data_IF_916767854406
#
_entry.id   IF_916767854406
#
_cell.length_a   1.000
_cell.length_b   1.000
_cell.length_c   1.000
_cell.angle_alpha   90.00
_cell.angle_beta   90.00
_cell.angle_gamma   90.00
#
_symmetry.space_group_name_H-M   'P 1'
#
loop_
_entity.id
_entity.type
_entity.pdbx_description
1 polymer ?
#
# COMPACT_ATOMS: atom_id res chain seq x y z
N UNK A 1 -30.45 -4.25 18.79
CA UNK A 1 -29.32 -3.59 19.22
C UNK A 1 -28.92 -2.51 18.32
N UNK A 2 -28.01 -1.83 19.07
CA UNK A 2 -27.28 -0.12 18.52
C UNK A 2 -25.98 -0.59 18.13
N UNK A 3 -25.65 -0.14 16.96
CA UNK A 3 -25.17 0.09 16.04
C UNK A 3 -23.57 1.15 16.71
N UNK A 4 -22.46 1.43 16.69
CA UNK A 4 -21.57 2.52 17.10
C UNK A 4 -21.70 3.36 15.56
N UNK A 5 -22.05 4.72 16.06
CA UNK A 5 -22.11 5.62 14.83
C UNK A 5 -20.84 5.60 14.26
N UNK A 6 -19.08 5.29 15.06
CA UNK A 6 -18.35 4.44 14.41
C UNK A 6 -18.29 3.95 13.41
N UNK A 7 -18.81 3.05 13.33
CA UNK A 7 -19.07 1.70 12.73
C UNK A 7 -19.54 1.74 11.17
N UNK A 8 -20.90 2.76 11.51
CA UNK A 8 -21.63 3.29 10.45
C UNK A 8 -20.95 4.12 9.72
N UNK A 9 -19.82 4.72 9.39
CA UNK A 9 -19.00 5.39 8.77
C UNK A 9 -18.29 5.33 8.26
N UNK A 10 -18.05 3.39 8.39
CA UNK A 10 -16.74 2.94 7.59
C UNK A 10 -17.56 2.06 6.15
N UNK A 11 -17.66 2.80 5.07
CA UNK A 11 -17.53 2.12 4.34
C UNK A 11 -17.15 0.84 3.53
N UNK A 12 -18.26 0.15 2.95
CA UNK A 12 -17.51 -1.42 2.02
C UNK A 12 -16.46 -1.01 1.35
N UNK A 13 -15.25 -1.94 1.52
CA UNK A 13 -14.71 -2.07 0.80
C UNK A 13 -15.23 -2.72 -1.04
N UNK A 14 -15.12 -1.87 -1.98
CA UNK A 14 -15.76 -2.01 -3.34
C UNK A 14 -15.15 -2.87 -4.10
N UNK A 15 -13.91 -2.71 -3.53
CA UNK A 15 -12.76 -3.84 -4.48
C UNK A 15 -13.16 -5.53 -3.92
N UNK A 16 -14.00 -5.89 -3.00
CA UNK A 16 -14.43 -6.93 -2.37
C UNK A 16 -15.21 -7.74 -2.81
N UNK A 17 -16.25 -6.46 -3.44
CA UNK A 17 -17.42 -6.96 -4.58
C UNK A 17 -16.96 -7.02 -6.03
N UNK A 18 -16.53 -6.79 -6.67
CA UNK A 18 -15.43 -7.25 -7.84
C UNK A 18 -14.05 -8.62 -7.46
N UNK A 19 -14.00 -8.57 -6.47
CA UNK A 19 -13.52 -9.87 -5.83
C UNK A 19 -14.31 -11.31 -5.74
N UNK A 20 -15.31 -10.47 -5.15
CA UNK A 20 -16.52 -11.96 -4.87
C UNK A 20 -17.07 -12.27 -6.71
N UNK A 21 -17.37 -11.27 -7.36
CA UNK A 21 -17.89 -11.59 -9.14
C UNK A 21 -17.15 -12.16 -9.60
N UNK A 22 -15.47 -11.85 -9.56
CA UNK A 22 -14.50 -12.76 -9.99
C UNK A 22 -14.15 -14.09 -9.96
N UNK A 23 -14.35 -14.01 -8.26
CA UNK A 23 -14.08 -16.05 -8.06
C UNK A 23 -15.73 -16.72 -8.34
N UNK A 24 -16.89 -15.60 -8.42
CA UNK A 24 -18.24 -16.73 -8.93
C UNK A 24 -17.49 -16.94 -10.49
N UNK A 25 -16.96 -15.82 -11.33
CA UNK A 25 -16.73 -16.21 -12.38
C UNK A 25 -15.62 -17.05 -12.99
N UNK A 26 -14.85 -17.26 -11.84
CA UNK A 26 -13.99 -18.14 -12.06
C UNK A 26 -14.29 -19.76 -12.06
N UNK A 27 -15.14 -19.56 -11.38
CA UNK A 27 -15.68 -21.08 -10.79
C UNK A 27 -16.79 -21.67 -11.87
N UNK A 28 -17.09 -20.43 -12.92
CA UNK A 28 -17.99 -20.66 -14.23
C UNK A 28 -17.37 -21.20 -15.01
N UNK A 29 -16.46 -20.49 -15.22
CA UNK A 29 -15.12 -20.95 -16.63
C UNK A 29 -14.18 -22.58 -15.95
N UNK A 30 -14.30 -22.35 -14.86
CA UNK A 30 -13.12 -23.22 -14.51
C UNK A 30 -12.49 -24.57 -15.37
N UNK A 31 -13.83 -24.78 -15.84
CA UNK A 31 -13.53 -26.15 -16.98
C UNK A 31 -13.28 -25.61 -18.48
N UNK A 32 -13.01 -24.47 -18.69
CA UNK A 32 -12.65 -23.66 -19.84
C UNK A 32 -11.01 -23.71 -19.93
N UNK A 33 -10.83 -23.27 -21.54
CA UNK A 33 -9.63 -22.86 -21.51
C UNK A 33 -9.15 -21.13 -21.50
N UNK A 34 -10.02 -20.70 -21.20
CA UNK A 34 -10.06 -19.33 -20.59
C UNK A 34 -10.58 -19.09 -18.94
N UNK A 35 -9.77 -19.58 -18.25
CA UNK A 35 -9.77 -19.05 -16.51
C UNK A 35 -9.27 -17.36 -16.51
N UNK A 36 -10.12 -17.11 -15.60
CA UNK A 36 -9.96 -15.89 -15.34
C UNK A 36 -8.59 -15.43 -14.65
N UNK A 37 -8.15 -14.31 -15.60
CA UNK A 37 -6.70 -13.46 -14.68
C UNK A 37 -7.33 -12.31 -14.04
N UNK A 38 -6.43 -12.86 -12.58
CA UNK A 38 -6.70 -11.75 -11.74
C UNK A 38 -5.95 -10.54 -11.41
N UNK A 39 -6.11 -9.45 -11.91
CA UNK A 39 -5.24 -8.41 -11.98
C UNK A 39 -6.22 -7.15 -10.35
N UNK A 40 -6.63 -7.58 -9.89
CA UNK A 40 -7.62 -6.56 -9.33
C UNK A 40 -7.27 -7.08 -7.79
N UNK A 41 -6.27 -7.88 -7.81
CA UNK A 41 -5.02 -7.80 -6.10
C UNK A 41 -4.28 -7.44 -5.85
N UNK A 42 -4.35 -6.76 -4.54
CA UNK A 42 -2.65 -6.27 -4.25
C UNK A 42 -1.49 -7.07 -3.41
N UNK A 43 -1.72 -8.02 -4.32
CA UNK A 43 -0.69 -8.92 -3.32
C UNK A 43 0.02 -9.25 -4.14
N UNK A 44 1.80 -9.83 -3.90
CA UNK A 44 2.79 -10.29 -4.77
C UNK A 44 2.39 -11.90 -5.10
N UNK A 45 2.52 -12.16 -6.00
CA UNK A 45 2.43 -13.73 -6.55
C UNK A 45 3.62 -14.63 -6.01
N UNK A 46 4.59 -14.11 -5.65
CA UNK A 46 5.78 -14.53 -4.55
C UNK A 46 5.52 -14.71 -2.91
N UNK A 47 5.88 -16.04 -2.58
CA UNK A 47 5.60 -15.85 -1.18
C UNK A 47 6.83 -16.01 -0.53
N UNK A 48 7.18 -15.72 0.58
CA UNK A 48 7.95 -16.20 1.42
C UNK A 48 9.49 -16.69 1.06
N UNK A 49 10.56 -16.33 0.96
CA UNK A 49 11.63 -17.02 0.47
C UNK A 49 11.60 -18.77 1.33
N UNK A 50 12.42 -19.54 0.78
CA UNK A 50 12.79 -21.00 1.38
C UNK A 50 13.21 -20.50 2.65
N UNK A 51 14.32 -19.83 3.21
CA UNK A 51 14.96 -19.64 4.51
C UNK A 51 13.81 -19.22 5.50
N UNK A 52 12.83 -18.39 4.94
CA UNK A 52 11.99 -17.40 5.92
C UNK A 52 10.74 -18.29 6.36
N UNK A 53 10.58 -19.55 5.54
CA UNK A 53 9.72 -20.53 5.69
C UNK A 53 10.10 -21.60 6.35
N UNK A 54 11.34 -21.88 6.16
CA UNK A 54 12.39 -22.63 6.90
C UNK A 54 12.90 -22.29 8.68
N UNK A 55 12.86 -20.83 9.35
CA UNK A 55 12.89 -20.32 9.95
C UNK A 55 11.77 -20.47 10.65
N UNK A 56 10.47 -20.15 9.83
CA UNK A 56 9.02 -20.52 10.99
C UNK A 56 9.06 -21.85 11.37
N UNK A 57 9.22 -22.77 10.13
CA UNK A 57 9.07 -24.39 10.84
C UNK A 57 9.94 -24.50 12.03
N UNK A 58 11.36 -24.11 11.87
CA UNK A 58 12.07 -24.06 12.80
C UNK A 58 11.21 -23.48 14.80
N UNK A 59 10.85 -22.64 14.48
CA UNK A 59 10.27 -21.71 15.96
C UNK A 59 9.28 -22.81 16.36
N UNK A 60 8.14 -23.26 14.80
CA UNK A 60 7.24 -24.16 15.55
C UNK A 60 7.56 -25.25 16.22
N UNK A 61 8.42 -25.71 15.64
CA UNK A 61 9.33 -27.37 15.86
C UNK A 61 9.89 -27.08 17.38
N UNK A 62 10.43 -25.98 17.89
CA UNK A 62 11.02 -25.57 18.64
C UNK A 62 10.25 -25.29 20.48
N UNK A 63 8.74 -25.15 19.84
CA UNK A 63 8.10 -24.62 20.97
C UNK A 63 8.03 -22.96 21.19
N UNK A 64 8.67 -22.59 20.30
CA UNK A 64 9.29 -20.97 20.83
C UNK A 64 8.19 -19.94 20.08
N UNK A 65 6.90 -19.82 20.50
CA UNK A 65 5.48 -19.59 20.49
C UNK A 65 5.19 -18.22 21.24
N UNK A 66 5.80 -18.52 22.15
CA UNK A 66 4.81 -17.89 23.64
C UNK A 66 4.95 -15.66 22.95
N UNK A 67 4.49 -15.32 24.07
CA UNK A 67 4.29 -13.66 23.48
C UNK A 67 5.69 -13.16 23.60
N UNK A 68 5.72 -12.43 23.01
CA UNK A 68 6.76 -11.18 23.06
C UNK A 68 6.82 -9.81 23.55
N UNK A 69 7.71 -9.21 23.62
CA UNK A 69 7.28 -7.70 24.05
C UNK A 69 6.63 -6.91 23.28
N UNK A 70 5.67 -5.97 23.45
CA UNK A 70 4.80 -5.17 22.80
C UNK A 70 5.00 -4.72 21.56
N UNK A 71 6.45 -4.14 21.97
CA UNK A 71 6.93 -3.28 20.83
C UNK A 71 7.88 -4.13 19.92
N UNK A 72 7.76 -6.08 19.97
CA UNK A 72 8.30 -6.46 18.99
C UNK A 72 9.70 -7.40 19.39
N UNK A 73 10.35 -7.99 19.39
CA UNK A 73 11.80 -8.97 19.36
C UNK A 73 12.71 -7.81 19.12
N UNK A 74 13.34 -7.47 20.38
CA UNK A 74 14.81 -6.54 20.28
C UNK A 74 15.45 -6.98 19.22
N UNK A 75 16.03 -8.41 18.73
CA UNK A 75 16.33 -8.80 17.68
C UNK A 75 16.07 -8.29 16.03
N UNK A 76 14.81 -8.39 15.98
CA UNK A 76 14.17 -7.88 14.77
C UNK A 76 14.04 -6.47 14.44
N UNK A 77 14.13 -5.61 15.57
CA UNK A 77 14.06 -4.14 15.64
C UNK A 77 15.07 -3.58 15.24
N UNK A 78 16.21 -4.50 15.77
CA UNK A 78 17.50 -4.14 15.11
C UNK A 78 18.05 -4.56 13.62
N UNK A 79 17.55 -5.60 13.40
CA UNK A 79 17.72 -6.21 11.88
C UNK A 79 16.85 -5.21 11.39
N UNK A 80 15.54 -4.78 11.23
CA UNK A 80 15.52 -3.21 10.55
C UNK A 80 15.62 -2.33 10.84
N UNK A 81 16.66 -1.72 11.74
CA UNK A 81 17.77 -0.63 12.15
C UNK A 81 18.65 -0.70 10.98
N UNK A 82 18.95 -2.09 11.37
CA UNK A 82 20.50 -1.51 9.94
C UNK A 82 20.18 -1.90 8.77
N UNK A 83 19.20 -2.32 8.02
CA UNK A 83 18.30 -2.77 7.16
C UNK A 83 17.85 -1.16 6.55
N UNK A 84 17.56 -0.09 7.41
CA UNK A 84 17.42 1.05 6.91
C UNK A 84 18.58 1.83 6.69
N UNK A 85 20.04 1.62 7.51
CA UNK A 85 20.81 2.02 7.17
C UNK A 85 21.66 1.37 5.75
N UNK A 86 21.78 0.06 5.38
CA UNK A 86 22.34 -0.41 4.48
C UNK A 86 21.27 -0.30 3.51
N UNK A 87 19.80 0.00 3.48
CA UNK A 87 19.32 -0.22 1.97
C UNK A 87 18.85 1.52 1.38
N UNK A 88 18.75 2.30 2.41
CA UNK A 88 18.20 4.02 2.41
C UNK A 88 19.54 4.94 2.61
N UNK A 89 20.64 4.13 3.78
CA UNK A 89 21.10 5.09 4.41
C UNK A 89 20.97 6.22 5.55
N UNK A 90 19.71 5.89 6.09
CA UNK A 90 19.24 6.42 6.96
C UNK A 90 19.42 5.68 8.59
N UNK A 91 20.13 5.93 9.35
CA UNK A 91 20.31 5.76 11.07
C UNK A 91 18.65 5.71 11.51
N UNK A 92 18.67 4.57 11.80
CA UNK A 92 17.30 4.77 12.78
C UNK A 92 17.62 3.83 13.68
N UNK A 93 17.26 4.43 14.90
CA UNK A 93 17.74 3.75 16.18
C UNK A 93 16.43 2.90 16.83
N UNK A 94 16.82 1.56 17.23
CA UNK A 94 16.11 0.82 17.26
C UNK A 94 14.46 0.69 18.25
N UNK A 95 15.48 1.98 19.11
CA UNK A 95 14.14 2.48 20.38
C UNK A 95 12.78 2.46 19.41
N UNK A 96 13.30 3.59 18.25
CA UNK A 96 12.10 4.12 17.71
C UNK A 96 11.20 3.08 17.15
N UNK A 97 11.51 1.94 17.23
CA UNK A 97 10.58 0.82 15.89
C UNK A 97 9.81 0.00 17.03
N UNK A 98 8.73 0.12 16.62
CA UNK A 98 7.38 -0.24 16.94
C UNK A 98 6.72 -1.72 15.99
N UNK A 99 7.12 -2.92 16.19
CA UNK A 99 6.68 -4.40 15.37
C UNK A 99 4.79 -4.21 15.71
N UNK A 100 4.48 -4.45 14.57
CA UNK A 100 2.89 -4.44 14.52
C UNK A 100 2.44 -5.77 13.90
N UNK A 101 1.02 -5.98 13.88
CA UNK A 101 0.75 -7.48 12.98
C UNK A 101 0.30 -6.53 11.79
N UNK A 102 1.18 -6.25 11.17
CA UNK A 102 1.56 -5.73 9.54
C UNK A 102 0.78 -4.23 9.39
N UNK A 103 1.17 -3.35 8.29
CA UNK A 103 0.96 -1.86 8.51
C UNK A 103 -0.31 -1.99 8.62
N UNK A 104 -1.62 -2.40 8.75
CA UNK A 104 -2.86 -1.69 9.14
C UNK A 104 -3.28 -2.06 10.62
N UNK A 105 -2.42 -2.83 10.85
CA UNK A 105 -2.46 -2.46 12.54
C UNK A 105 -1.27 -1.18 13.24
N UNK A 106 -0.41 -0.85 12.12
CA UNK A 106 0.74 0.40 12.46
C UNK A 106 -0.30 1.83 12.08
N UNK A 107 -1.03 1.70 11.23
CA UNK A 107 -2.35 2.76 10.61
C UNK A 107 -2.77 3.25 11.83
N UNK A 108 -3.49 1.78 12.56
CA UNK A 108 -4.52 2.04 13.27
C UNK A 108 -3.65 2.92 14.54
N UNK A 109 -3.27 2.15 15.19
CA UNK A 109 -2.05 2.22 16.39
C UNK A 109 -1.27 3.96 16.17
N UNK A 110 -0.90 4.43 15.04
CA UNK A 110 -0.18 5.51 14.94
C UNK A 110 -1.84 6.50 14.85
N UNK A 111 -3.11 6.06 13.96
CA UNK A 111 -4.58 6.96 14.49
C UNK A 111 -4.83 7.11 15.93
N UNK A 112 -5.24 5.49 16.65
CA UNK A 112 -5.70 6.30 17.57
C UNK A 112 -4.26 7.02 19.01
N UNK A 113 -3.30 6.89 18.49
CA UNK A 113 -2.21 7.68 19.23
C UNK A 113 -2.06 9.23 18.85
N UNK A 114 -2.87 9.72 17.92
CA UNK A 114 -2.34 10.88 17.39
C UNK A 114 -3.64 11.86 17.10
N UNK A 115 -4.42 11.22 16.99
CA UNK A 115 -5.93 11.82 16.46
C UNK A 115 -6.78 11.74 17.49
N UNK A 116 -7.23 12.84 18.01
CA UNK A 116 -8.72 13.21 18.72
C UNK A 116 -9.95 13.31 17.87
N UNK A 117 -11.19 13.56 18.51
CA UNK A 117 -12.20 13.66 17.79
C UNK A 117 -12.34 14.68 17.11
N UNK A 118 -13.08 14.77 15.73
CA UNK A 118 -12.75 15.86 14.54
C UNK A 118 -11.28 16.89 14.62
N UNK A 119 -10.37 16.36 15.08
CA UNK A 119 -8.86 16.22 14.16
C UNK A 119 -9.25 15.62 12.04
N UNK A 120 -8.30 16.65 11.56
CA UNK A 120 -8.60 16.37 10.28
C UNK A 120 -7.17 16.22 9.87
N UNK A 121 -7.06 15.35 9.28
CA UNK A 121 -5.95 14.92 8.43
C UNK A 121 -5.85 14.73 6.89
N UNK A 122 -4.93 15.38 6.78
CA UNK A 122 -5.18 15.85 4.95
C UNK A 122 -4.76 14.21 4.06
N UNK A 123 -4.94 14.06 2.90
CA UNK A 123 -4.74 13.11 2.17
C UNK A 123 -5.05 13.52 0.87
N UNK A 124 -3.71 12.82 0.30
CA UNK A 124 -4.27 12.73 -1.40
C UNK A 124 -5.70 12.18 -1.82
N UNK A 125 -6.20 12.63 -3.05
CA UNK A 125 -7.57 11.81 -3.90
C UNK A 125 -6.55 11.64 -5.47
N UNK A 126 -6.46 10.54 -5.48
CA UNK A 126 -6.80 9.02 -5.15
C UNK A 126 -5.92 8.52 -4.22
N UNK A 127 -6.03 7.82 -3.06
CA UNK A 127 -5.60 7.18 -1.97
C UNK A 127 -5.66 5.43 -1.83
N UNK A 128 -5.24 4.63 -0.96
CA UNK A 128 -5.43 3.64 -0.53
C UNK A 128 -6.77 4.08 0.31
N UNK A 129 -7.87 3.33 0.35
CA UNK A 129 -8.98 3.40 0.55
C UNK A 129 -9.30 3.47 2.43
N UNK A 130 -7.95 2.35 2.42
CA UNK A 130 -8.38 1.96 4.36
C UNK A 130 -7.95 3.35 4.86
N UNK A 131 -6.87 3.91 4.29
CA UNK A 131 -6.36 4.90 4.88
C UNK A 131 -7.60 6.01 5.73
N UNK A 132 -8.23 6.70 4.90
CA UNK A 132 -9.25 7.40 5.21
C UNK A 132 -10.45 6.99 6.21
N UNK A 133 -10.60 5.51 7.03
CA UNK A 133 -11.39 4.94 7.19
C UNK A 133 -10.60 4.74 8.54
N UNK A 134 -9.07 4.39 8.75
CA UNK A 134 -8.37 4.26 10.04
C UNK A 134 -8.61 5.57 10.52
N UNK A 135 -8.38 6.89 10.14
CA UNK A 135 -8.94 7.80 10.84
C UNK A 135 -10.12 8.23 11.06
N UNK A 136 -10.95 8.11 10.14
CA UNK A 136 -12.55 7.62 10.95
C UNK A 136 -13.05 6.79 11.80
N UNK A 137 -11.85 5.93 12.12
CA UNK A 137 -12.06 5.10 13.57
C UNK A 137 -11.65 5.41 15.02
N UNK A 138 -10.70 6.60 14.49
CA UNK A 138 -10.00 7.22 15.63
C UNK A 138 -11.17 8.16 15.78
N UNK A 139 -11.89 8.42 14.94
CA UNK A 139 -12.53 10.04 15.21
C UNK A 139 -12.53 11.13 14.52
N UNK A 140 -11.22 11.00 13.70
CA UNK A 140 -10.82 12.20 13.21
C UNK A 140 -11.85 12.11 11.85
N UNK A 141 -11.19 13.18 10.95
CA UNK A 141 -12.12 13.41 9.60
C UNK A 141 -10.81 13.23 8.52
N UNK A 142 -10.96 12.21 7.90
CA UNK A 142 -10.30 12.65 6.07
C UNK A 142 -10.00 13.75 5.39
N UNK A 143 -9.45 14.32 5.26
CA UNK A 143 -9.77 15.18 4.00
C UNK A 143 -9.19 15.25 2.84
N UNK A 144 -9.55 14.71 1.68
CA UNK A 144 -9.10 14.40 0.75
C UNK A 144 -8.92 15.42 -0.27
N UNK A 145 -7.84 15.92 -1.13
CA UNK A 145 -7.07 16.55 -1.62
C UNK A 145 -7.14 16.25 -3.28
N UNK A 146 -7.80 16.88 -3.72
CA UNK A 146 -7.51 16.37 -5.50
C UNK A 146 -6.84 16.53 -6.07
N UNK A 147 -6.03 15.48 -6.60
CA UNK A 147 -4.21 15.71 -7.27
C UNK A 147 -4.57 15.12 -8.60
N UNK A 148 -3.66 15.68 -9.84
CA UNK A 148 -3.60 15.54 -11.16
C UNK A 148 -2.48 14.61 -11.52
N UNK A 149 -2.40 14.04 -12.83
CA UNK A 149 -1.01 13.51 -13.91
C UNK A 149 0.44 14.34 -13.47
N UNK A 150 -0.31 15.83 -13.46
CA UNK A 150 0.78 16.87 -13.79
C UNK A 150 1.49 16.56 -12.27
N UNK A 151 0.60 16.50 -10.94
CA UNK A 151 1.15 16.39 -10.01
C UNK A 151 1.83 15.11 -9.23
N UNK A 152 1.42 14.00 -10.50
CA UNK A 152 2.03 12.68 -10.28
C UNK A 152 0.88 12.16 -9.34
N UNK A 153 -0.34 12.69 -9.03
CA UNK A 153 -1.44 12.01 -8.27
C UNK A 153 -0.73 12.14 -6.90
N UNK A 154 0.14 13.14 -5.95
CA UNK A 154 0.50 13.12 -5.13
C UNK A 154 0.65 15.14 -4.39
N UNK A 155 0.27 14.96 -2.84
CA UNK A 155 0.21 15.90 -2.44
C UNK A 155 1.30 17.44 -2.77
N UNK A 156 1.14 18.92 -3.04
CA UNK A 156 2.24 19.47 -3.08
C UNK A 156 2.61 20.00 -1.33
N UNK A 157 3.49 20.99 -0.95
CA UNK A 157 3.49 21.64 -0.43
C UNK A 157 2.56 23.04 -0.13
N UNK A 158 2.07 23.13 -1.48
CA UNK A 158 1.38 24.41 -1.52
C UNK A 158 -0.12 24.13 -1.42
N UNK A 159 -0.66 22.74 -1.87
CA UNK A 159 -1.91 22.05 -1.48
C UNK A 159 -2.28 22.46 -0.10
N UNK A 160 -1.11 21.44 0.62
CA UNK A 160 -0.88 20.87 1.81
C UNK A 160 -1.46 22.69 3.17
N UNK A 161 -0.67 23.72 2.44
CA UNK A 161 -0.36 25.11 3.05
C UNK A 161 -1.69 25.62 2.93
N UNK A 162 -2.24 25.36 1.59
CA UNK A 162 -3.90 25.97 1.67
C UNK A 162 -4.90 25.69 2.52
N UNK A 163 -4.74 23.87 2.45
CA UNK A 163 -5.52 23.27 2.56
C UNK A 163 -5.68 23.60 4.25
N UNK A 164 -4.76 24.00 5.17
CA UNK A 164 -3.88 23.78 6.81
C UNK A 164 -5.33 24.92 7.31
N UNK A 165 -6.18 24.11 8.01
CA UNK A 165 -7.30 24.87 8.81
C UNK A 165 -6.65 24.89 10.48
N UNK A 166 -8.06 25.13 11.52
CA UNK A 166 -7.59 24.85 12.35
C UNK A 166 -7.48 23.32 13.21
N UNK A 167 -8.41 23.00 12.62
CA UNK A 167 -8.62 21.13 13.00
C UNK A 167 -8.06 20.63 12.50
N UNK A 168 -6.99 20.88 11.80
CA UNK A 168 -6.09 20.30 10.91
C UNK A 168 -4.87 19.70 11.56
N UNK A 169 -4.40 18.53 12.05
CA UNK A 169 -3.59 18.11 13.26
C UNK A 169 -2.33 17.25 12.20
N UNK A 170 -2.51 17.05 10.61
CA UNK A 170 -1.51 16.70 9.94
C UNK A 170 -1.61 15.80 8.65
N UNK A 171 -0.93 15.23 7.58
CA UNK A 171 -1.29 14.90 6.89
C UNK A 171 -0.99 12.94 6.62
N UNK A 172 -1.67 12.34 5.89
CA UNK A 172 -0.88 11.09 5.55
C UNK A 172 -1.00 10.71 4.16
N UNK A 173 0.35 10.31 4.11
CA UNK A 173 0.75 10.48 2.57
C UNK A 173 1.22 9.12 2.36
N UNK A 174 1.54 8.41 1.01
CA UNK A 174 2.18 7.09 0.38
C UNK A 174 3.05 6.98 -0.50
N UNK A 175 4.51 6.86 -0.46
CA UNK A 175 5.41 7.47 -1.38
C UNK A 175 6.38 5.51 -1.26
N UNK A 176 6.14 4.96 -2.78
CA UNK A 176 4.90 5.09 -3.54
C UNK A 176 3.69 4.68 -3.29
N UNK A 177 2.72 5.19 -3.67
CA UNK A 177 0.91 4.97 -3.20
C UNK A 177 0.74 4.04 -4.26
N UNK A 178 -0.81 3.37 -3.06
CA UNK A 178 -1.55 2.47 -4.32
C UNK A 178 -2.72 3.58 -4.34
N UNK A 179 -3.57 4.12 -5.60
CA UNK A 179 -3.43 2.74 -6.37
C UNK A 179 -2.03 3.06 -7.53
N UNK A 180 -2.10 4.15 -7.46
CA UNK A 180 -0.86 4.88 -8.82
C UNK A 180 0.21 4.60 -8.98
N UNK A 181 0.99 3.99 -8.12
CA UNK A 181 2.37 3.28 -8.06
C UNK A 181 3.56 4.62 -8.00
N UNK A 182 3.44 5.55 -7.94
CA UNK A 182 3.96 6.81 -8.06
C UNK A 182 4.44 7.36 -6.24
N UNK A 183 5.10 8.08 -6.54
CA UNK A 183 6.39 8.71 -5.64
C UNK A 183 6.20 10.25 -5.52
N UNK A 184 6.17 10.75 -4.44
CA UNK A 184 6.49 11.51 -4.12
C UNK A 184 7.78 12.44 -4.59
N UNK A 185 8.12 13.48 -5.10
CA UNK A 185 8.90 13.93 -5.53
C UNK A 185 10.22 14.37 -3.93
N UNK A 186 11.22 13.78 -3.63
CA UNK A 186 12.12 14.25 -2.75
C UNK A 186 11.74 15.33 -2.10
N UNK A 187 12.34 16.47 -2.86
CA UNK A 187 12.94 17.71 -2.29
C UNK A 187 11.17 18.37 -2.63
N UNK A 188 9.50 18.04 -3.02
CA UNK A 188 8.56 18.53 -2.53
C UNK A 188 8.24 17.44 -1.48
N UNK A 189 8.35 16.75 -1.00
CA UNK A 189 8.26 15.60 0.09
C UNK A 189 8.76 16.58 1.60
N UNK A 190 10.15 17.16 1.39
CA UNK A 190 10.79 17.75 1.87
C UNK A 190 9.94 19.27 2.50
N UNK A 191 9.47 19.98 1.75
CA UNK A 191 8.60 20.93 1.85
C UNK A 191 7.35 20.35 2.24
N UNK A 192 6.65 19.76 2.01
CA UNK A 192 5.57 19.08 2.74
C UNK A 192 5.95 18.92 3.69
N UNK A 193 6.65 18.33 4.80
CA UNK A 193 7.34 17.98 5.51
C UNK A 193 7.51 19.18 7.13
N UNK A 194 8.65 20.11 6.30
CA UNK A 194 8.72 21.57 6.70
C UNK A 194 7.26 22.51 7.01
N UNK A 195 6.25 22.28 5.54
CA UNK A 195 5.49 23.13 6.28
C UNK A 195 4.23 22.31 7.28
N UNK A 196 4.33 20.73 7.34
CA UNK A 196 3.61 20.60 8.29
C UNK A 196 4.48 21.18 10.11
N UNK A 197 5.16 20.67 9.84
CA UNK A 197 6.35 21.00 10.51
C UNK A 197 6.10 22.13 11.70
N UNK A 198 5.87 23.50 10.81
CA UNK A 198 5.76 24.66 10.65
C UNK A 198 4.48 25.11 11.69
N UNK A 199 3.97 24.44 11.37
CA UNK A 199 2.26 24.23 12.05
C UNK A 199 2.08 23.50 12.71
N UNK A 200 3.21 22.87 13.25
CA UNK A 200 3.50 22.01 14.38
C UNK A 200 2.17 20.33 14.28
N UNK A 201 2.18 20.00 13.00
CA UNK A 201 1.08 18.64 12.81
C UNK A 201 2.34 17.64 12.98
N UNK A 202 1.76 16.77 12.21
CA UNK A 202 2.47 15.39 12.88
C UNK A 202 2.31 14.99 10.79
N UNK A 203 3.30 14.55 10.78
CA UNK A 203 4.16 13.55 9.09
C UNK A 203 3.26 12.10 9.28
N UNK A 204 2.48 11.59 8.91
CA UNK A 204 2.34 9.90 9.01
C UNK A 204 2.66 9.74 7.12
N UNK A 205 3.75 8.96 6.67
CA UNK A 205 3.86 8.37 5.28
C UNK A 205 4.13 6.82 5.62
N UNK A 206 3.04 6.57 4.68
CA UNK A 206 2.93 4.89 4.03
C UNK A 206 4.09 4.49 3.66
N UNK A 207 5.45 3.78 3.77
CA UNK A 207 6.38 3.38 3.20
C UNK A 207 6.41 1.76 2.40
N UNK A 208 5.04 1.93 2.77
CA UNK A 208 4.77 -0.10 2.65
C UNK A 208 5.50 -0.64 0.83
N UNK A 209 5.57 0.19 0.27
CA UNK A 209 5.79 -0.08 -1.48
C UNK A 209 7.66 0.37 -1.24
N UNK A 210 8.25 1.28 -0.58
CA UNK A 210 9.35 1.95 -0.61
C UNK A 210 10.37 0.85 -0.96
N UNK A 211 10.83 -0.39 -0.63
CA UNK A 211 11.58 -1.55 -1.16
C UNK A 211 11.42 -1.90 -2.55
N UNK A 212 10.38 -1.57 -2.97
CA UNK A 212 9.51 -1.84 -4.38
C UNK A 212 9.96 -0.40 -5.65
N UNK A 213 11.09 0.37 -4.81
CA UNK A 213 10.65 1.16 -5.94
C UNK A 213 11.43 1.50 -7.38
N UNK A 214 11.15 1.45 -8.51
CA UNK A 214 11.83 0.93 -9.62
C UNK A 214 12.82 1.92 -9.95
N UNK A 215 12.68 3.26 -9.65
CA UNK A 215 13.74 4.63 -10.09
C UNK A 215 14.26 4.92 -8.51
N UNK A 216 15.93 5.45 -8.32
CA UNK A 216 16.66 5.63 -7.79
C UNK A 216 16.54 6.66 -7.25
N UNK A 217 15.94 7.71 -8.04
CA UNK A 217 15.78 9.06 -7.79
C UNK A 217 14.54 8.91 -6.49
N UNK A 218 13.68 7.74 -6.63
CA UNK A 218 12.35 7.76 -5.75
C UNK A 218 12.17 7.14 -4.62
N UNK A 219 13.58 6.29 -4.25
CA UNK A 219 13.91 5.46 -3.46
C UNK A 219 14.43 5.70 -2.05
N UNK A 220 13.98 6.86 -1.46
CA UNK A 220 14.66 7.91 -0.60
C UNK A 220 13.37 7.32 0.63
N UNK A 221 13.89 6.81 1.86
CA UNK A 221 12.99 7.14 3.02
C UNK A 221 12.61 8.42 3.48
N UNK A 222 11.56 8.71 3.71
CA UNK A 222 10.88 10.09 4.21
C UNK A 222 11.64 10.34 5.62
N UNK A 223 12.20 9.08 6.84
CA UNK A 223 12.92 9.48 7.78
C UNK A 223 14.06 10.10 7.98
N UNK A 224 14.82 10.17 6.64
CA UNK A 224 16.19 11.03 6.37
C UNK A 224 15.45 12.65 6.37
N UNK A 225 14.13 12.82 6.80
CA UNK A 225 13.66 14.35 6.49
C UNK A 225 13.86 14.97 8.19
N UNK A 226 13.74 13.83 9.08
CA UNK A 226 13.81 14.15 10.45
C UNK A 226 13.35 13.09 11.51
N UNK A 227 13.55 13.54 12.57
CA UNK A 227 12.88 12.18 13.98
C UNK A 227 11.41 12.52 14.16
N UNK A 228 10.83 13.50 13.77
CA UNK A 228 9.32 13.55 13.91
C UNK A 228 8.58 13.24 12.87
N UNK A 229 9.28 12.72 11.54
CA UNK A 229 8.56 12.20 10.35
C UNK A 229 8.07 10.36 11.17
N UNK A 230 6.87 10.63 11.14
CA UNK A 230 6.62 9.02 11.29
C UNK A 230 6.07 7.66 10.04
N UNK A 231 6.82 7.23 9.78
CA UNK A 231 6.87 5.91 8.61
C UNK A 231 6.27 4.97 9.27
N UNK A 232 5.41 4.16 8.43
CA UNK A 232 4.60 2.97 8.42
C UNK A 232 5.03 2.10 7.38
N UNK A 233 5.91 0.80 7.71
CA UNK A 233 5.91 -0.31 6.59
C UNK A 233 5.68 -1.72 6.81
N UNK A 234 6.35 -2.55 5.93
CA UNK A 234 5.75 -4.15 6.35
C UNK A 234 6.52 -5.13 5.50
N UNK A 235 6.47 -6.07 6.20
CA UNK A 235 6.79 -7.63 5.75
C UNK A 235 6.25 -7.73 4.13
N UNK A 236 4.64 -7.37 4.10
CA UNK A 236 3.72 -7.97 3.15
C UNK A 236 4.46 -7.33 1.63
N UNK A 237 4.76 -6.22 1.47
CA UNK A 237 5.35 -6.37 -0.32
C UNK A 237 6.20 -6.80 -0.46
N UNK A 238 7.69 -6.02 -0.40
CA UNK A 238 9.30 -6.30 -0.64
C UNK A 238 9.26 -7.46 -0.18
N UNK A 239 9.31 -7.94 1.16
CA UNK A 239 9.38 -9.21 1.91
C UNK A 239 8.55 -10.52 1.46
N UNK A 240 7.78 -10.29 1.15
CA UNK A 240 6.21 -11.07 0.05
C UNK A 240 5.95 -11.88 1.87
N UNK A 241 5.91 -11.45 2.59
CA UNK A 241 4.68 -11.87 4.03
C UNK A 241 3.73 -11.57 4.19
N UNK A 242 2.50 -11.51 2.70
CA UNK A 242 1.32 -11.00 3.21
C UNK A 242 0.25 -11.62 4.25
N UNK A 243 0.28 -13.17 4.05
CA UNK A 243 -0.68 -13.35 4.85
C UNK A 243 0.01 -13.80 6.46
N UNK A 244 1.37 -13.33 6.59
CA UNK A 244 2.09 -13.22 7.88
C UNK A 244 1.23 -12.24 9.29
N UNK A 245 1.15 -11.14 8.41
CA UNK A 245 0.57 -10.15 9.36
C UNK A 245 1.71 -9.64 10.13
N UNK A 246 2.69 -8.95 9.64
CA UNK A 246 3.62 -8.23 10.26
C UNK A 246 4.39 -6.79 9.41
N UNK A 247 4.13 -6.12 10.53
CA UNK A 247 4.73 -4.66 9.65
C UNK A 247 5.15 -3.47 10.95
N UNK A 248 6.03 -2.39 10.70
CA UNK A 248 6.31 -1.92 11.96
C UNK A 248 6.17 -0.17 11.87
N UNK A 249 5.76 0.34 12.89
CA UNK A 249 6.26 2.02 12.63
C UNK A 249 7.96 2.34 13.12
N UNK A 250 7.71 3.24 12.36
CA UNK A 250 9.75 4.09 13.12
C UNK A 250 8.77 5.53 13.33
N UNK A 251 8.81 5.82 14.78
CA UNK A 251 8.23 6.80 15.42
C UNK A 251 9.14 7.69 16.24
N UNK A 252 8.83 9.30 16.22
CA UNK A 252 9.32 9.93 17.45
C UNK A 252 10.25 9.25 18.75
N UNK A 253 11.32 9.41 19.18
CA UNK A 253 11.07 8.64 20.66
C UNK A 253 10.43 8.53 21.49
N UNK A 254 9.70 9.96 21.52
CA UNK A 254 9.12 9.81 23.19
C UNK A 254 7.51 9.55 22.78
N UNK A 255 6.99 9.17 21.62
CA UNK A 255 6.17 8.33 21.17
C UNK A 255 5.77 6.99 21.28
N UNK A 256 6.94 6.38 21.62
CA UNK A 256 7.27 4.97 21.86
C UNK A 256 6.86 4.04 23.09
N UNK A 257 6.95 4.79 24.25
CA UNK A 257 6.02 4.83 25.67
C UNK A 257 4.63 4.44 25.47
N UNK A 258 4.37 5.67 24.39
CA UNK A 258 2.76 5.69 24.38
C UNK A 258 2.14 4.48 23.73
N UNK A 259 2.94 4.66 22.60
CA UNK A 259 2.79 3.15 21.53
C UNK A 259 2.43 1.58 21.96
N UNK A 260 3.53 1.55 23.01
CA UNK A 260 3.38 0.09 23.74
C UNK A 260 2.66 0.17 24.68
N UNK A 261 2.33 1.42 25.68
CA UNK A 261 0.90 0.89 26.00
C UNK A 261 -0.48 0.50 25.36
N UNK A 262 -0.50 1.42 24.13
CA UNK A 262 -1.78 0.91 23.46
C UNK A 262 -1.55 -0.37 22.93
N UNK A 263 -0.31 -0.89 22.08
CA UNK A 263 -0.12 -2.49 22.10
C UNK A 263 -0.38 -3.32 23.24
N UNK A 264 0.08 -3.15 24.01
CA UNK A 264 -0.13 -4.19 25.78
C UNK A 264 -1.61 -4.13 25.75
N UNK A 265 -1.94 -3.11 25.31
CA UNK A 265 -3.91 -3.40 25.66
C UNK A 265 -4.61 -3.91 24.52
N UNK A 266 -4.11 -3.35 23.39
CA UNK A 266 -5.15 -3.73 21.84
C UNK A 266 -4.47 -5.02 21.25
N UNK A 267 -3.08 -5.68 21.30
CA UNK A 267 -3.20 -6.90 20.81
C UNK A 267 -1.80 -7.25 21.64
N UNK A 268 -1.44 -7.02 22.85
CA UNK A 268 -0.26 -7.73 22.89
C UNK A 268 0.84 -7.68 22.66
N UNK A 269 0.89 -8.61 21.45
CA UNK A 269 2.47 -8.57 20.57
C UNK A 269 1.84 -8.77 19.01
N UNK A 270 2.46 -8.58 18.15
CA UNK A 270 2.66 -8.94 17.18
C UNK A 270 2.73 -10.41 17.23
N UNK A 271 2.41 -11.47 15.97
CA UNK A 271 2.89 -12.46 16.06
C UNK A 271 4.46 -12.94 15.76
N UNK A 272 4.61 -14.24 16.85
CA UNK A 272 5.73 -14.34 17.92
C UNK A 272 6.46 -15.27 16.26
N UNK A 273 5.90 -16.36 16.03
CA UNK A 273 6.47 -17.02 14.74
C UNK A 273 6.55 -16.14 13.79
N UNK A 274 5.64 -15.06 13.07
CA UNK A 274 6.38 -14.34 12.05
C UNK A 274 6.95 -13.61 12.21
N UNK A 275 7.56 -12.78 13.48
CA UNK A 275 8.53 -12.07 14.41
C UNK A 275 10.12 -13.20 14.16
N UNK A 276 9.83 -14.30 14.82
CA UNK A 276 10.79 -14.72 14.42
C UNK A 276 11.98 -15.38 12.92
N UNK A 277 10.26 -15.83 12.15
CA UNK A 277 10.77 -16.13 10.92
C UNK A 277 11.53 -14.96 9.68
N UNK A 278 11.12 -13.47 10.16
CA UNK A 278 11.60 -12.60 9.78
C UNK A 278 12.44 -12.16 9.83
N UNK A 279 13.33 -12.46 10.81
CA UNK A 279 14.85 -12.45 11.01
C UNK A 279 15.70 -13.04 9.75
N UNK A 280 15.15 -13.83 8.85
CA UNK A 280 15.86 -14.49 7.70
C UNK A 280 15.61 -13.70 6.78
N UNK A 281 14.50 -12.54 6.70
CA UNK A 281 14.35 -11.76 6.05
C UNK A 281 15.49 -10.52 5.31
N UNK A 282 16.49 -10.66 6.61
CA UNK A 282 17.56 -9.78 6.04
C UNK A 282 19.00 -10.58 6.04
N UNK A 283 19.06 -12.00 5.85
CA UNK A 283 20.08 -12.40 5.65
C UNK A 283 20.40 -12.23 4.13
N UNK A 284 21.84 -12.48 3.86
CA UNK A 284 22.01 -12.09 2.01
C UNK A 284 21.76 -12.88 1.16
N UNK A 285 20.92 -14.41 1.47
CA UNK A 285 20.22 -14.77 0.23
C UNK A 285 18.63 -14.25 0.29
N UNK A 286 18.30 -14.32 1.31
CA UNK A 286 16.80 -13.37 1.41
C UNK A 286 17.12 -12.16 0.49
N UNK A 287 17.72 -11.25 1.29
CA UNK A 287 17.73 -9.87 0.37
C UNK A 287 18.35 -10.10 -1.23
N UNK A 288 19.07 -11.07 -1.53
CA UNK A 288 19.04 -11.43 -3.45
C UNK A 288 18.03 -11.56 -3.45
N UNK A 289 17.26 -12.58 -3.28
CA UNK A 289 16.09 -13.20 -3.85
C UNK A 289 15.24 -11.85 -4.10
N UNK A 290 15.09 -11.11 -2.85
CA UNK A 290 13.84 -9.64 -2.78
C UNK A 290 14.31 -9.16 -4.28
N UNK A 291 15.66 -8.39 -4.30
CA UNK A 291 16.46 -7.94 -5.53
C UNK A 291 15.71 -8.71 -6.63
N UNK A 292 16.25 -9.70 -6.84
CA UNK A 292 15.90 -10.50 -8.38
C UNK A 292 14.48 -10.32 -8.52
N UNK A 293 13.20 -10.68 -7.46
CA UNK A 293 11.98 -10.46 -7.74
C UNK A 293 11.21 -9.12 -7.84
N UNK A 294 11.88 -7.76 -7.05
CA UNK A 294 11.87 -6.38 -7.22
C UNK A 294 12.66 -6.24 -8.80
N UNK A 295 13.15 -6.95 -9.75
CA UNK A 295 13.70 -6.61 -10.86
C UNK A 295 12.91 -7.54 -11.67
N UNK A 296 11.87 -8.28 -11.13
CA UNK A 296 10.85 -8.91 -12.02
C UNK A 296 9.86 -8.14 -12.57
N UNK A 297 9.02 -7.37 -11.04
CA UNK A 297 8.37 -6.56 -10.73
C UNK A 297 8.62 -5.20 -11.74
N UNK A 298 9.55 -4.95 -11.91
CA UNK A 298 10.11 -3.53 -12.90
C UNK A 298 9.83 -4.05 -14.34
N UNK A 299 10.33 -5.73 -14.54
CA UNK A 299 9.99 -6.11 -16.37
C UNK A 299 8.81 -6.24 -16.49
N UNK A 300 7.84 -6.75 -15.38
CA UNK A 300 6.23 -6.97 -15.72
C UNK A 300 5.65 -5.29 -16.05
N UNK A 301 6.11 -4.47 -15.19
CA UNK A 301 5.96 -2.70 -15.17
C UNK A 301 6.49 -2.18 -16.69
N UNK A 302 7.45 -2.35 -17.06
CA UNK A 302 8.05 -2.26 -18.18
C UNK A 302 7.39 -2.89 -19.63
N UNK A 303 6.47 -3.92 -19.50
CA UNK A 303 5.86 -4.41 -20.42
C UNK A 303 4.47 -3.66 -20.46
N UNK A 304 4.15 -4.47 -19.19
CA UNK A 304 2.27 -3.84 -19.51
C UNK A 304 1.79 -2.47 -19.39
N UNK A 305 2.47 -1.42 -18.88
CA UNK A 305 2.37 0.05 -19.03
C UNK A 305 2.18 0.42 -20.54
N UNK A 306 3.14 0.07 -21.65
CA UNK A 306 3.53 0.49 -22.96
C UNK A 306 1.59 -0.30 -23.42
N UNK A 307 1.69 -1.71 -23.10
CA UNK A 307 0.82 -2.50 -23.85
C UNK A 307 -0.79 -2.01 -24.06
N UNK A 308 -0.76 -1.63 -22.21
CA UNK A 308 -2.48 -0.58 -22.26
C UNK A 308 -2.14 0.75 -23.10
N UNK A 309 -0.87 1.32 -22.74
CA UNK A 309 -1.55 2.53 -23.33
C UNK A 309 -1.94 2.02 -24.91
N UNK A 310 -1.61 1.07 -25.84
CA UNK A 310 -1.90 0.61 -27.05
C UNK A 310 -2.84 -0.05 -27.07
N UNK A 311 -3.79 -0.14 -26.02
CA UNK A 311 -5.08 -0.06 -25.73
C UNK A 311 -6.24 0.86 -25.74
N UNK A 312 -5.59 2.22 -25.66
CA UNK A 312 -6.08 3.07 -25.31
C UNK A 312 -6.74 3.51 -23.59
N UNK A 313 -6.04 2.37 -22.72
CA UNK A 313 -6.31 2.58 -21.55
C UNK A 313 -4.55 3.58 -21.38
N UNK A 314 -5.26 4.57 -20.92
CA UNK A 314 -3.95 5.32 -21.02
C UNK A 314 -3.47 5.68 -19.67
N UNK A 315 -2.00 5.37 -19.24
CA UNK A 315 -1.60 5.52 -17.81
C UNK A 315 -0.32 6.80 -17.94
N UNK A 316 -1.19 7.90 -17.34
CA UNK A 316 -1.09 9.32 -17.63
C UNK A 316 0.58 9.46 -17.00
N UNK A 317 0.51 8.39 -16.12
CA UNK A 317 1.90 8.77 -14.85
C UNK A 317 2.67 7.39 -14.71
N UNK A 318 3.44 7.12 -15.45
CA UNK A 318 4.35 5.80 -15.25
C UNK A 318 4.82 5.71 -13.98
N UNK A 319 4.65 4.48 -13.29
CA UNK A 319 4.70 4.32 -11.67
C UNK A 319 5.98 4.24 -11.44
N UNK A 320 7.02 4.57 -10.61
CA UNK A 320 7.96 4.25 -9.84
C UNK A 320 8.11 3.41 -9.23
N UNK A 321 7.33 2.71 -8.87
CA UNK A 321 7.48 1.96 -7.18
C UNK A 321 6.03 0.91 -7.30
N UNK A 322 5.69 0.14 -6.66
CA UNK A 322 5.07 -0.73 -6.13
C UNK A 322 4.96 -1.58 -7.36
N UNK A 323 3.72 -2.36 -7.15
CA UNK A 323 3.33 -3.11 -8.84
C UNK A 323 1.94 -3.03 -9.31
N UNK A 324 1.65 -1.69 -9.17
CA UNK A 324 0.31 -1.18 -9.63
C UNK A 324 -0.26 -0.04 -11.13
N UNK A 325 -0.79 -0.42 -11.95
CA UNK A 325 -0.98 0.71 -13.16
C UNK A 325 -2.23 1.22 -12.86
N UNK A 326 -2.39 2.50 -13.01
CA UNK A 326 -3.49 3.17 -12.61
C UNK A 326 -3.70 4.03 -14.05
N UNK A 327 -5.09 3.52 -15.13
CA UNK A 327 -5.25 3.72 -16.27
C UNK A 327 -6.47 4.86 -16.20
N UNK A 328 -6.47 5.60 -17.20
CA UNK A 328 -7.69 6.28 -17.54
C UNK A 328 -8.45 4.91 -18.36
N UNK A 329 -9.82 4.89 -18.12
CA UNK A 329 -10.47 4.36 -19.34
C UNK A 329 -11.54 4.77 -20.03
N UNK A 330 -11.84 5.99 -19.60
CA UNK A 330 -12.57 6.98 -20.15
C UNK A 330 -13.02 6.71 -21.91
N UNK A 331 -11.51 6.90 -22.71
CA UNK A 331 -12.04 6.63 -24.18
C UNK A 331 -12.43 4.88 -24.48
N UNK A 332 -12.34 4.03 -23.82
CA UNK A 332 -12.93 2.75 -23.86
C UNK A 332 -14.27 3.01 -23.33
N UNK A 333 -14.57 3.32 -22.07
CA UNK A 333 -16.11 3.44 -21.83
C UNK A 333 -16.97 4.05 -22.71
N UNK A 334 -16.52 5.20 -23.40
CA UNK A 334 -17.21 6.28 -24.41
C UNK A 334 -17.24 5.12 -25.84
N UNK A 335 -16.49 4.35 -26.01
CA UNK A 335 -16.53 3.72 -27.65
C UNK A 335 -17.45 2.50 -27.15
N UNK A 336 -17.12 1.94 -26.01
CA UNK A 336 -18.02 0.71 -25.45
C UNK A 336 -19.44 0.80 -24.79
N UNK A 337 -19.94 2.53 -25.01
CA UNK A 337 -21.10 2.81 -24.33
C UNK A 337 -21.48 2.30 -22.73
N UNK A 338 -20.14 2.41 -22.43
CA UNK A 338 -20.30 2.29 -20.36
C UNK A 338 -19.80 3.54 -20.07
N UNK A 339 -20.42 3.69 -18.83
CA UNK A 339 -20.66 5.22 -17.68
C UNK A 339 -19.58 5.37 -16.95
N UNK A 340 -19.15 4.24 -16.58
CA UNK A 340 -17.79 4.62 -15.50
C UNK A 340 -16.83 3.64 -15.50
N UNK A 341 -16.02 3.14 -14.76
CA UNK A 341 -14.60 2.57 -14.55
C UNK A 341 -15.29 1.22 -13.52
N UNK A 342 -16.95 1.46 -13.03
CA UNK A 342 -17.53 -0.16 -12.34
C UNK A 342 -17.84 -0.82 -13.65
N UNK A 343 -19.10 0.34 -14.10
CA UNK A 343 -19.28 -0.82 -15.67
C UNK A 343 -17.96 -1.42 -16.25
N UNK A 344 -16.70 -0.72 -16.27
CA UNK A 344 -15.82 -0.99 -17.30
C UNK A 344 -14.81 -2.55 -16.59
N UNK A 345 -14.98 -1.93 -15.18
CA UNK A 345 -14.70 -3.41 -14.57
C UNK A 345 -15.03 -5.00 -14.88
N UNK A 346 -16.40 -4.91 -14.34
CA UNK A 346 -17.55 -5.49 -14.85
C UNK A 346 -18.00 -6.12 -16.32
N UNK A 347 -17.51 -5.48 -16.95
CA UNK A 347 -17.32 -5.54 -18.66
C UNK A 347 -16.24 -6.15 -18.94
N UNK A 348 -15.09 -5.90 -18.27
CA UNK A 348 -13.47 -6.52 -18.91
C UNK A 348 -13.68 -7.79 -17.89
N UNK A 349 -14.35 -7.98 -16.73
CA UNK A 349 -14.31 -9.54 -16.42
C UNK A 349 -15.52 -10.48 -16.78
N UNK A 350 -16.65 -9.98 -17.50
CA UNK A 350 -17.30 -10.52 -18.22
C UNK A 350 -16.96 -11.04 -19.66
N UNK A 351 -16.35 -10.43 -21.02
CA UNK A 351 -15.96 -10.42 -22.30
C UNK A 351 -14.25 -10.75 -22.21
N UNK A 352 -13.68 -10.27 -21.33
CA UNK A 352 -12.25 -10.55 -21.28
C UNK A 352 -12.02 -11.23 -20.62
N UNK A 353 -12.74 -12.27 -19.55
CA UNK A 353 -12.07 -12.65 -17.72
C UNK A 353 -10.59 -12.31 -17.04
N UNK A 354 -11.06 -11.17 -17.31
CA UNK A 354 -9.94 -10.24 -16.96
C UNK A 354 -10.54 -9.54 -15.66
N UNK A 355 -10.15 -9.58 -14.26
CA UNK A 355 -10.19 -9.12 -13.26
C UNK A 355 -9.86 -7.72 -13.12
N UNK A 356 -10.37 -6.61 -12.59
CA UNK A 356 -9.22 -5.45 -12.29
C UNK A 356 -10.65 -4.58 -11.70
N UNK A 357 -9.76 -3.43 -10.54
CA UNK A 357 -10.22 -2.87 -9.67
C UNK A 357 -10.62 -1.28 -10.13
N UNK A 358 -12.26 -1.12 -10.26
CA UNK A 358 -12.78 0.40 -10.55
C UNK A 358 -12.28 1.40 -9.23
N UNK A 359 -12.04 2.52 -10.33
CA UNK A 359 -11.49 3.44 -9.53
C UNK A 359 -11.68 4.47 -7.68
N UNK A 360 -13.42 3.99 -8.12
CA UNK A 360 -14.54 4.34 -6.96
C UNK A 360 -13.85 4.17 -5.63
N UNK A 361 -13.06 3.36 -5.47
CA UNK A 361 -12.78 2.90 -4.01
C UNK A 361 -11.50 3.95 -3.45
N UNK A 362 -10.93 4.58 -4.38
CA UNK A 362 -9.56 5.33 -4.51
C UNK A 362 -9.67 6.53 -4.07
N UNK A 363 -11.25 7.65 -4.26
CA UNK A 363 -11.21 8.78 -3.88
C UNK A 363 -12.55 9.24 -4.83
N UNK A 364 -12.86 10.38 -4.64
CA UNK A 364 -14.32 10.86 -4.93
C UNK A 364 -13.77 11.76 -6.26
N UNK A 365 -12.75 12.47 -6.52
CA UNK A 365 -12.21 13.59 -7.44
C UNK A 365 -11.82 12.32 -8.94
N UNK A 366 -12.45 12.26 -9.71
CA UNK A 366 -12.52 12.04 -11.41
C UNK A 366 -12.17 10.71 -10.89
N UNK A 367 -12.05 10.12 -10.12
CA UNK A 367 -11.81 8.49 -10.02
C UNK A 367 -12.45 7.05 -10.59
N UNK A 368 -13.72 7.75 -11.04
CA UNK A 368 -14.69 6.99 -11.58
C UNK A 368 -14.18 7.01 -13.24
N UNK A 369 -13.39 7.75 -14.32
CA UNK A 369 -13.24 7.45 -14.86
C UNK A 369 -11.25 6.98 -15.15
N UNK A 370 -10.71 6.22 -14.06
CA UNK A 370 -9.80 5.15 -14.01
C UNK A 370 -10.35 3.40 -13.10
N UNK A 371 -8.88 2.94 -13.66
CA UNK A 371 -9.24 1.59 -13.10
C UNK A 371 -7.35 1.45 -12.68
N UNK A 372 -7.34 0.72 -11.31
CA UNK A 372 -6.25 0.03 -11.29
C UNK A 372 -6.29 -1.48 -11.62
N UNK A 373 -4.80 -1.78 -12.63
CA UNK A 373 -4.46 -3.17 -12.76
C UNK A 373 -3.06 -3.09 -11.77
N UNK A 374 -2.91 -4.57 -11.32
CA UNK A 374 -2.22 -5.38 -10.65
C UNK A 374 -0.96 -5.79 -11.35
N UNK A 375 -0.06 -5.27 -11.58
CA UNK A 375 1.20 -6.39 -12.25
C UNK A 375 1.70 -7.38 -11.87
N UNK A 376 1.46 -7.63 -10.55
CA UNK A 376 2.10 -8.98 -9.27
C UNK A 376 1.79 -10.02 -9.75
N UNK A 377 1.11 -10.27 -11.01
CA UNK A 377 1.27 -11.69 -11.76
C UNK A 377 2.36 -12.13 -12.53
N UNK A 378 2.78 -13.50 -12.96
CA UNK A 378 3.23 -13.79 -13.75
C UNK A 378 3.29 -12.96 -14.73
N UNK A 379 4.28 -13.12 -15.77
CA UNK A 379 4.53 -12.08 -17.23
C UNK A 379 3.55 -13.06 -18.27
N UNK A 380 3.07 -14.42 -17.98
CA UNK A 380 2.64 -14.82 -18.78
C UNK A 380 0.87 -14.54 -18.29
N UNK A 381 0.95 -14.43 -17.01
CA UNK A 381 -0.95 -13.52 -17.42
C UNK A 381 -0.93 -12.13 -17.70
N UNK A 382 -0.04 -11.67 -17.47
CA UNK A 382 -0.38 -10.54 -17.81
C UNK A 382 -0.44 -10.38 -19.54
N UNK A 383 0.85 -11.02 -19.88
CA UNK A 383 0.50 -11.63 -21.59
C UNK A 383 -0.92 -11.93 -22.01
N UNK A 384 -1.22 -12.82 -21.55
CA UNK A 384 -2.75 -13.02 -21.37
C UNK A 384 -3.87 -12.31 -21.31
N UNK A 385 -3.65 -11.48 -20.21
CA UNK A 385 -4.30 -10.11 -20.15
C UNK A 385 -4.93 -9.79 -21.10
N UNK A 386 -3.63 -8.97 -21.83
CA UNK A 386 -3.62 -7.56 -22.81
C UNK A 386 -3.96 -8.50 -23.88
N UNK A 387 -3.37 -9.74 -24.27
CA UNK A 387 -3.84 -10.09 -25.42
C UNK A 387 -5.52 -10.30 -25.60
N UNK A 388 -6.69 -10.52 -24.37
CA UNK A 388 -7.55 -10.95 -24.00
C UNK A 388 -8.56 -9.28 -24.18
N UNK A 389 -8.13 -8.33 -23.69
CA UNK A 389 -8.53 -7.52 -23.45
C UNK A 389 -8.19 -6.19 -24.91
N UNK A 390 -7.41 -6.85 -26.04
CA UNK A 390 -7.18 -6.39 -27.13
C UNK A 390 -7.70 -6.83 -28.19
N UNK A 391 -8.27 -8.42 -27.70
CA UNK A 391 -9.44 -8.64 -28.36
C UNK A 391 -10.72 -8.44 -28.35
N UNK A 392 -10.90 -7.76 -27.26
CA UNK A 392 -12.22 -7.39 -26.71
C UNK A 392 -12.43 -5.84 -27.26
N UNK A 393 -11.10 -4.87 -26.71
CA UNK A 393 -11.49 -3.37 -27.35
C UNK A 393 -11.02 -3.09 -28.59
N UNK A 394 -10.73 -4.36 -29.20
CA UNK A 394 -10.57 -3.59 -30.69
C UNK A 394 -10.59 -5.06 -31.77
N UNK A 395 -12.17 -5.51 -31.40
CA UNK A 395 -12.31 -6.79 -32.26
C UNK A 395 -12.31 -6.13 -33.88
#
# INVERSE_FOLDING_TARGET
MRISERAERIEPFWVMEVAKAASQKAREVAHTDRPVVFLNIGEPDFTAPPRVQAAAQAVIASGQTQYTPALGLDALRQAISAWYLQRFGVQVPASRIVVTAGASAALQLACLALIDRGDEILMPDPSYPCNRHFVSAAEGNAVLLPTTAEERFQLSAAKVAAAWGPKTRGVLLASPSNPTGTSIDPAELARIVEVVRSRGGITLIDEIYLGLSHDEAFGHSALALGDDVISINSFSKYFNMTGWRLGWLVVPEQLTPVLERLAQNLFICASSVAQQAALACFEPQSLAEYERRRAEFKARRDYFIPALNDLGLTVPVAPDGAFYAWADCSDACQRLGLKDSWEFAFAALEHAHVAITPGRDFGTDQTARFVRFSTANSMAELQTAIARLKAWLQP
#
